data_IF_803501518547
#
_entry.id   IF_803501518547
#
_cell.length_a   1.000
_cell.length_b   1.000
_cell.length_c   1.000
_cell.angle_alpha   90.00
_cell.angle_beta   90.00
_cell.angle_gamma   90.00
#
_symmetry.space_group_name_H-M   'P 1'
#
loop_
_entity.id
_entity.type
_entity.pdbx_description
1 polymer ?
#
# COMPACT_ATOMS: atom_id res chain seq x y z
N UNK A 1 6.68 -29.88 -4.00
CA UNK A 1 5.30 -29.39 -2.29
C UNK A 1 5.17 -28.04 -2.23
N UNK A 2 3.99 -27.27 -2.57
CA UNK A 2 3.91 -25.87 -2.12
C UNK A 2 3.68 -25.21 -0.82
N UNK A 3 4.67 -25.07 -0.48
CA UNK A 3 4.89 -24.57 0.94
C UNK A 3 3.49 -23.94 1.02
N UNK A 4 2.50 -24.52 2.39
CA UNK A 4 0.87 -23.65 2.38
C UNK A 4 1.62 -21.97 3.42
N UNK A 5 1.88 -20.99 2.91
CA UNK A 5 1.41 -20.04 3.97
C UNK A 5 1.23 -20.20 5.03
N UNK A 6 1.96 -19.79 6.07
CA UNK A 6 1.47 -20.16 7.60
C UNK A 6 2.09 -18.67 8.38
N UNK A 7 0.38 -18.32 9.34
CA UNK A 7 0.61 -16.89 9.49
C UNK A 7 2.02 -17.02 10.50
N UNK A 8 3.00 -16.32 11.25
CA UNK A 8 3.43 -16.42 12.34
C UNK A 8 2.81 -15.93 13.52
N UNK A 9 1.71 -15.26 13.63
CA UNK A 9 1.21 -14.39 14.78
C UNK A 9 0.57 -15.96 14.91
N UNK A 10 0.09 -15.75 16.20
CA UNK A 10 -0.55 -16.90 17.53
C UNK A 10 -1.61 -17.02 16.70
N UNK A 11 -1.82 -18.22 16.57
CA UNK A 11 -3.48 -18.42 16.68
C UNK A 11 -4.44 -18.14 17.60
N UNK A 12 -4.23 -17.59 18.55
CA UNK A 12 -5.16 -16.99 19.98
C UNK A 12 -6.05 -16.00 19.03
N UNK A 13 -5.61 -15.47 17.87
CA UNK A 13 -5.82 -14.00 17.22
C UNK A 13 -7.43 -14.47 16.62
N UNK A 14 -7.37 -15.95 16.36
CA UNK A 14 -8.42 -16.81 15.48
C UNK A 14 -9.69 -16.29 16.69
N UNK A 15 -9.51 -17.41 17.87
CA UNK A 15 -10.09 -17.83 19.15
C UNK A 15 -10.96 -16.24 19.70
N UNK A 16 -10.06 -15.14 20.01
CA UNK A 16 -10.60 -13.87 20.19
C UNK A 16 -11.07 -13.12 19.13
N UNK A 17 -10.90 -13.22 18.20
CA UNK A 17 -11.75 -12.92 16.64
C UNK A 17 -13.05 -13.38 16.72
N UNK A 18 -13.16 -14.94 17.38
CA UNK A 18 -14.41 -15.50 16.96
C UNK A 18 -15.98 -14.72 19.02
N UNK A 19 -14.74 -14.26 19.90
CA UNK A 19 -15.46 -13.47 20.81
C UNK A 19 -15.41 -12.32 20.94
N UNK A 20 -15.06 -11.58 19.44
CA UNK A 20 -14.85 -10.12 19.57
C UNK A 20 -15.80 -9.20 19.53
N UNK A 21 -17.21 -9.57 19.85
CA UNK A 21 -18.13 -8.51 20.28
C UNK A 21 -17.92 -8.53 21.92
N UNK A 22 -17.21 -9.41 22.40
CA UNK A 22 -17.72 -9.49 24.08
C UNK A 22 -15.92 -8.65 24.33
N UNK A 23 -14.96 -8.40 23.39
CA UNK A 23 -13.52 -7.81 23.85
C UNK A 23 -14.06 -6.23 23.99
N UNK A 24 -13.07 -5.99 25.48
CA UNK A 24 -13.24 -4.62 26.43
C UNK A 24 -11.61 -4.21 26.51
N UNK A 25 -11.55 -3.00 26.35
CA UNK A 25 -10.13 -2.66 27.70
C UNK A 25 -9.67 -3.40 28.58
N UNK A 26 -11.16 -3.62 29.46
CA UNK A 26 -10.32 -4.22 30.61
C UNK A 26 -10.06 -5.85 30.47
N UNK A 27 -9.84 -6.67 29.26
CA UNK A 27 -9.49 -7.63 29.08
C UNK A 27 -7.89 -7.82 28.79
N UNK A 28 -7.15 -7.58 29.74
CA UNK A 28 -5.95 -7.72 30.30
C UNK A 28 -4.75 -8.92 29.49
N UNK A 29 -5.77 -10.11 29.06
CA UNK A 29 -4.75 -11.32 28.40
C UNK A 29 -5.16 -11.22 27.00
N UNK A 30 -6.68 -10.43 26.39
CA UNK A 30 -6.66 -10.31 24.94
C UNK A 30 -6.14 -9.15 24.76
N UNK A 31 -5.72 -8.09 25.55
CA UNK A 31 -5.64 -6.88 25.19
C UNK A 31 -3.28 -7.82 24.76
N UNK A 32 -3.14 -8.19 25.47
CA UNK A 32 -1.59 -8.92 25.49
C UNK A 32 -1.15 -9.33 24.60
N UNK A 33 -2.18 -10.12 24.26
CA UNK A 33 -1.80 -11.30 22.88
C UNK A 33 -2.15 -10.02 21.91
N UNK A 34 -3.14 -9.17 21.27
CA UNK A 34 -3.23 -8.58 20.05
C UNK A 34 -2.69 -7.45 20.47
N UNK A 35 -1.54 -6.80 21.25
CA UNK A 35 -0.61 -6.01 21.17
C UNK A 35 0.47 -6.38 20.66
N UNK A 36 1.04 -7.87 21.16
CA UNK A 36 1.88 -9.10 20.66
C UNK A 36 1.93 -8.87 19.46
N UNK A 37 0.60 -9.69 18.90
CA UNK A 37 0.63 -9.72 17.19
C UNK A 37 0.40 -8.50 16.20
N UNK A 38 0.38 -7.55 16.57
CA UNK A 38 0.55 -5.85 16.02
C UNK A 38 2.07 -5.36 16.25
N UNK A 39 2.49 -5.71 17.74
CA UNK A 39 4.42 -5.39 17.76
C UNK A 39 4.67 -6.37 16.58
N UNK A 40 4.65 -7.96 16.23
CA UNK A 40 4.97 -8.52 15.13
C UNK A 40 5.11 -7.92 14.04
N UNK A 41 4.01 -6.83 13.98
CA UNK A 41 3.62 -5.70 12.65
C UNK A 41 4.34 -4.74 12.35
N UNK A 42 4.85 -3.88 13.43
CA UNK A 42 5.42 -3.12 14.07
C UNK A 42 6.40 -3.46 13.47
N UNK A 43 7.62 -4.37 13.82
CA UNK A 43 8.84 -4.56 13.54
C UNK A 43 9.40 -5.79 12.01
N UNK A 44 7.97 -6.02 11.46
CA UNK A 44 8.16 -6.64 9.78
C UNK A 44 8.33 -7.69 10.65
N UNK A 45 8.49 -8.35 11.68
CA UNK A 45 8.46 -10.52 11.68
C UNK A 45 6.81 -11.14 10.87
N UNK A 46 5.79 -10.19 11.02
CA UNK A 46 4.44 -10.74 10.69
C UNK A 46 4.42 -9.32 9.14
N UNK A 47 3.42 -10.07 8.36
CA UNK A 47 3.30 -8.56 7.19
C UNK A 47 1.64 -9.23 6.82
N UNK A 48 0.87 -8.49 6.58
CA UNK A 48 -0.52 -8.54 6.35
C UNK A 48 -0.87 -9.05 4.64
N UNK A 49 0.40 -9.09 4.18
CA UNK A 49 0.08 -10.29 2.71
C UNK A 49 1.38 -9.89 1.96
N UNK A 50 1.57 -11.06 1.36
CA UNK A 50 2.95 -11.18 0.24
C UNK A 50 2.20 -11.28 -1.18
N UNK A 51 3.10 -11.57 -1.93
CA UNK A 51 2.83 -12.72 -3.25
C UNK A 51 3.88 -14.02 -2.94
N UNK A 52 2.74 -14.96 -3.25
CA UNK A 52 3.00 -16.19 -3.17
C UNK A 52 4.64 -16.28 -4.32
N UNK A 53 5.64 -16.83 -4.30
CA UNK A 53 6.39 -16.40 -5.78
C UNK A 53 6.45 -17.91 -6.28
N UNK A 54 5.90 -19.30 -5.92
CA UNK A 54 5.65 -20.08 -7.01
C UNK A 54 4.62 -19.66 -7.63
N UNK A 55 3.26 -18.87 -7.33
CA UNK A 55 1.82 -18.09 -7.94
C UNK A 55 1.88 -17.12 -8.99
N UNK A 56 2.77 -15.92 -8.04
CA UNK A 56 3.03 -14.57 -8.11
C UNK A 56 1.73 -14.01 -7.42
N UNK A 57 0.45 -15.51 -6.63
CA UNK A 57 -0.74 -14.75 -6.32
C UNK A 57 -0.49 -13.69 -5.14
N UNK A 58 -0.97 -12.69 -4.43
CA UNK A 58 -1.39 -12.36 -3.19
C UNK A 58 -2.32 -13.17 -2.77
N UNK A 59 -1.17 -13.70 -1.40
CA UNK A 59 -1.82 -14.20 -0.16
C UNK A 59 -2.18 -12.82 1.60
N UNK A 60 -3.19 -12.77 1.92
CA UNK A 60 -3.23 -12.35 2.92
C UNK A 60 -3.72 -13.13 3.59
N UNK A 61 -2.51 -12.46 4.94
CA UNK A 61 -2.42 -13.16 6.41
C UNK A 61 -3.87 -12.48 7.32
N UNK A 62 -4.97 -13.13 6.81
CA UNK A 62 -5.91 -12.76 7.58
C UNK A 62 -6.17 -12.65 9.19
N UNK A 63 -4.77 -13.04 10.00
CA UNK A 63 -5.07 -13.25 11.09
C UNK A 63 -4.38 -12.24 11.36
N UNK A 64 -3.15 -11.16 10.49
CA UNK A 64 -2.63 -10.46 10.58
C UNK A 64 -3.70 -8.79 10.78
N UNK A 65 -4.69 -8.94 9.80
CA UNK A 65 -5.72 -8.04 9.74
C UNK A 65 -6.51 -8.40 10.85
N UNK A 66 -7.00 -9.21 11.15
CA UNK A 66 -7.81 -9.33 12.72
C UNK A 66 -7.65 -9.06 13.56
N UNK A 67 -6.03 -9.26 13.62
CA UNK A 67 -5.05 -8.41 15.34
C UNK A 67 -5.17 -6.78 15.14
N UNK A 68 -5.44 -6.27 13.73
CA UNK A 68 -5.25 -4.83 13.71
C UNK A 68 -6.88 -4.33 14.44
N UNK A 69 -7.87 -5.29 13.62
CA UNK A 69 -8.88 -4.66 14.01
C UNK A 69 -9.22 -5.10 15.53
N UNK A 70 -9.30 -5.83 15.95
CA UNK A 70 -9.12 -6.21 17.47
C UNK A 70 -8.60 -5.32 18.30
N UNK A 71 -7.33 -4.71 17.72
CA UNK A 71 -6.79 -3.50 18.75
C UNK A 71 -7.38 -2.64 18.76
N UNK A 72 -8.59 -2.15 18.07
CA UNK A 72 -9.27 -1.05 17.89
C UNK A 72 -10.40 -0.86 19.37
N UNK A 73 -10.80 -2.18 19.71
CA UNK A 73 -11.65 -2.77 20.98
C UNK A 73 -10.44 -2.75 21.99
N UNK A 74 -9.87 -3.49 22.32
CA UNK A 74 -9.14 -3.36 23.21
C UNK A 74 -8.53 -2.37 23.78
N UNK A 75 -8.16 -1.26 22.91
CA UNK A 75 -6.76 -0.21 23.37
C UNK A 75 -8.07 1.04 23.32
N UNK A 76 -7.77 1.82 24.82
CA UNK A 76 -8.43 2.92 25.15
C UNK A 76 -7.60 3.81 24.32
N UNK A 77 -8.84 5.19 24.75
CA UNK A 77 -8.25 6.27 23.91
C UNK A 77 -7.29 7.13 24.68
N UNK A 78 -6.50 7.38 24.25
CA UNK A 78 -5.10 8.37 24.78
C UNK A 78 -4.65 9.41 24.56
N UNK A 79 -5.06 10.58 25.34
CA UNK A 79 -4.10 11.93 24.67
C UNK A 79 -2.76 11.75 25.01
N UNK A 80 -2.43 12.47 23.91
CA UNK A 80 -0.84 12.82 24.03
C UNK A 80 -0.38 13.75 23.31
N UNK A 81 0.64 14.39 23.27
CA UNK A 81 0.93 15.97 23.10
C UNK A 81 2.80 15.35 22.73
N UNK A 82 2.70 16.43 21.52
CA UNK A 82 4.16 16.33 21.01
C UNK A 82 4.44 17.88 20.49
N UNK A 83 5.06 18.43 21.28
CA UNK A 83 5.51 20.31 21.18
C UNK A 83 4.03 20.56 21.50
N UNK A 84 3.46 21.52 20.40
CA UNK A 84 1.73 22.46 20.65
C UNK A 84 1.38 21.33 19.96
N UNK A 85 1.01 20.14 19.42
CA UNK A 85 0.33 19.06 18.91
C UNK A 85 -0.37 18.18 19.82
N UNK A 86 -1.84 17.97 19.78
CA UNK A 86 -2.64 17.65 20.63
C UNK A 86 -3.14 16.36 19.76
N UNK A 87 -2.78 15.29 20.48
CA UNK A 87 -3.93 13.99 19.97
C UNK A 87 -4.51 12.97 20.88
N UNK A 88 -5.67 12.62 20.03
CA UNK A 88 -6.27 11.86 20.94
C UNK A 88 -7.19 10.83 20.46
N UNK A 89 -6.45 9.54 20.04
CA UNK A 89 -6.67 8.70 19.70
C UNK A 89 -6.41 7.18 20.37
N UNK A 90 -6.65 6.07 19.77
CA UNK A 90 -6.36 4.63 20.64
C UNK A 90 -4.84 3.58 20.13
N UNK A 91 -4.71 4.58 18.97
CA UNK A 91 -3.30 3.70 18.04
C UNK A 91 -2.53 5.04 18.46
N UNK A 92 -0.97 4.41 19.13
CA UNK A 92 0.31 5.14 19.43
C UNK A 92 0.80 5.80 18.32
N UNK A 93 1.37 6.91 17.99
CA UNK A 93 2.50 7.07 16.80
C UNK A 93 3.52 6.12 16.72
N UNK A 94 4.22 5.30 16.03
CA UNK A 94 5.30 4.54 16.10
C UNK A 94 6.68 4.95 16.56
N UNK A 95 7.39 4.68 17.67
CA UNK A 95 8.41 4.72 18.17
C UNK A 95 10.09 4.09 17.79
N UNK A 96 9.44 2.99 17.23
CA UNK A 96 11.12 2.28 16.54
C UNK A 96 11.35 2.36 15.05
N UNK A 97 11.82 3.54 15.30
CA UNK A 97 12.32 4.47 13.71
C UNK A 97 13.95 4.22 13.73
N UNK A 98 14.80 3.00 13.65
CA UNK A 98 15.81 2.68 13.81
C UNK A 98 16.21 2.60 12.03
N UNK A 99 17.28 3.52 11.81
CA UNK A 99 18.11 3.50 10.28
C UNK A 99 16.79 4.18 8.84
N UNK A 100 15.65 4.19 9.88
CA UNK A 100 14.42 5.65 9.23
C UNK A 100 14.82 7.26 8.98
N UNK A 101 15.12 7.69 7.74
CA UNK A 101 14.87 8.81 8.27
C UNK A 101 13.33 9.58 7.77
N UNK A 102 13.10 9.99 9.10
CA UNK A 102 11.71 10.78 9.09
C UNK A 102 11.89 12.29 9.16
N UNK A 103 11.81 12.70 8.76
CA UNK A 103 11.33 14.45 8.34
C UNK A 103 10.00 15.14 9.47
N UNK A 104 10.20 16.01 10.08
CA UNK A 104 9.56 16.43 10.91
C UNK A 104 8.32 16.91 10.20
N UNK A 105 7.29 16.58 10.88
CA UNK A 105 5.62 16.67 10.03
C UNK A 105 5.41 15.17 9.00
N UNK A 106 6.12 13.73 9.46
CA UNK A 106 5.90 12.98 8.98
C UNK A 106 5.09 12.40 9.75
N UNK A 107 4.14 11.83 9.82
CA UNK A 107 3.51 10.34 10.84
C UNK A 107 3.32 8.86 10.38
N UNK A 108 4.03 8.01 11.20
CA UNK A 108 3.82 6.80 11.03
C UNK A 108 3.31 6.08 12.62
N UNK A 109 1.85 5.64 12.34
CA UNK A 109 1.14 4.89 13.29
C UNK A 109 2.42 3.81 13.76
N UNK A 110 1.89 3.01 15.34
CA UNK A 110 2.34 1.63 15.35
C UNK A 110 1.50 1.00 15.15
N UNK A 111 2.50 -0.68 14.61
CA UNK A 111 1.67 -1.32 13.97
C UNK A 111 2.26 -1.21 12.00
N UNK A 112 2.79 0.00 12.03
CA UNK A 112 2.98 0.11 10.19
C UNK A 112 4.47 -0.33 10.53
N UNK A 113 5.54 -1.16 9.91
CA UNK A 113 6.87 -1.44 9.43
C UNK A 113 7.11 -0.39 8.39
N UNK A 114 8.55 -0.04 9.06
CA UNK A 114 9.24 0.81 8.23
C UNK A 114 10.94 -0.16 8.23
N UNK A 115 11.37 -0.38 6.64
CA UNK A 115 12.57 -0.85 7.00
C UNK A 115 13.73 0.23 6.76
N UNK A 116 15.01 -0.23 7.38
CA UNK A 116 15.89 0.83 7.28
C UNK A 116 16.31 0.85 6.06
N UNK A 117 17.09 2.54 5.66
CA UNK A 117 16.70 3.05 4.32
C UNK A 117 15.74 3.94 3.99
N UNK A 118 14.35 3.43 4.58
CA UNK A 118 13.69 4.32 4.47
C UNK A 118 13.31 5.46 4.88
N UNK A 119 12.81 6.91 4.06
CA UNK A 119 12.64 7.85 3.84
C UNK A 119 11.12 8.43 3.61
N UNK A 120 10.96 9.25 4.68
CA UNK A 120 9.28 9.80 5.16
C UNK A 120 9.58 11.34 4.97
N UNK A 121 9.17 11.61 4.19
CA UNK A 121 9.19 13.30 3.45
C UNK A 121 7.81 13.46 5.09
N UNK A 122 7.28 15.02 4.80
CA UNK A 122 5.99 15.20 5.54
C UNK A 122 5.40 14.46 4.98
N UNK A 123 4.73 13.38 5.02
CA UNK A 123 3.43 12.21 4.88
C UNK A 123 2.80 10.93 6.28
N UNK A 124 1.87 10.56 6.05
CA UNK A 124 1.05 9.74 6.52
C UNK A 124 1.47 8.17 6.39
N UNK A 125 1.79 7.59 6.94
CA UNK A 125 1.79 5.62 6.64
C UNK A 125 1.10 5.15 7.95
N UNK A 126 -0.28 4.54 7.85
CA UNK A 126 -0.80 3.61 8.56
C UNK A 126 -0.66 2.52 8.92
N UNK A 127 -1.04 1.99 10.57
CA UNK A 127 -0.86 0.91 10.74
C UNK A 127 -1.25 -0.77 9.33
N UNK A 128 -0.30 -1.59 10.25
CA UNK A 128 -0.05 -2.70 9.34
C UNK A 128 0.10 -2.33 7.82
N UNK A 129 0.71 -1.43 7.06
CA UNK A 129 1.60 -0.77 5.94
C UNK A 129 2.71 -1.79 6.59
N UNK A 130 3.62 -1.67 4.96
CA UNK A 130 4.49 -2.46 5.27
C UNK A 130 5.57 -1.48 3.95
N UNK A 131 6.46 -0.64 4.44
CA UNK A 131 7.54 -0.05 3.89
C UNK A 131 8.61 -0.51 3.66
N UNK A 132 9.34 -1.14 2.45
CA UNK A 132 10.70 -1.95 2.27
C UNK A 132 11.60 -0.92 2.40
N UNK A 133 12.67 -1.53 2.19
CA UNK A 133 13.98 -0.46 2.40
C UNK A 133 14.41 0.14 0.93
N UNK A 134 15.03 0.88 1.54
CA UNK A 134 15.84 2.42 -0.01
C UNK A 134 13.94 3.07 -0.41
N UNK A 135 13.07 2.74 0.34
CA UNK A 135 11.88 3.61 -0.61
C UNK A 135 11.69 5.06 0.11
N UNK A 136 11.00 5.74 -0.33
CA UNK A 136 10.43 7.13 -0.27
C UNK A 136 9.48 7.57 -0.41
N UNK A 137 8.75 7.53 0.75
CA UNK A 137 7.57 8.44 0.88
C UNK A 137 7.42 10.06 0.99
N UNK A 138 6.99 10.46 -0.51
CA UNK A 138 7.52 12.03 -0.32
C UNK A 138 6.50 12.79 -0.13
N UNK A 139 6.59 13.98 0.06
CA UNK A 139 5.52 15.15 0.66
C UNK A 139 4.34 15.12 0.25
N UNK A 140 3.60 14.72 1.59
CA UNK A 140 1.88 14.45 1.40
C UNK A 140 1.61 13.55 0.94
N UNK A 141 2.50 12.48 0.63
CA UNK A 141 2.00 10.83 0.15
C UNK A 141 1.32 10.24 1.28
N UNK A 142 0.39 9.31 0.73
CA UNK A 142 -0.06 8.25 2.37
C UNK A 142 -0.83 7.08 2.17
N UNK A 143 0.51 6.31 2.48
CA UNK A 143 0.10 4.75 3.20
C UNK A 143 -0.79 3.98 3.64
N UNK A 144 -1.76 3.41 3.28
CA UNK A 144 -3.10 3.52 3.88
C UNK A 144 -2.69 2.14 5.01
N UNK A 145 -3.79 2.02 5.58
CA UNK A 145 -3.77 0.49 6.53
C UNK A 145 -3.06 -0.78 5.92
N UNK A 146 -2.53 -1.31 6.06
CA UNK A 146 -2.04 -2.98 4.90
C UNK A 146 -1.61 -2.67 4.09
N UNK A 147 -1.13 -1.60 3.56
CA UNK A 147 -0.58 -1.59 1.81
C UNK A 147 0.56 -1.50 1.89
N UNK A 148 0.83 -2.79 1.10
CA UNK A 148 2.27 -3.22 1.07
C UNK A 148 3.42 -2.85 -0.46
N UNK A 149 4.42 -1.89 0.29
CA UNK A 149 5.15 -1.40 -0.03
C UNK A 149 6.65 -2.39 -0.18
N UNK A 150 7.32 -2.26 -1.84
CA UNK A 150 8.30 -3.01 -1.99
C UNK A 150 9.51 -2.29 -1.60
N UNK A 151 10.77 -2.51 -2.28
CA UNK A 151 12.22 -1.58 -1.80
C UNK A 151 12.48 -1.01 -2.94
N UNK A 152 13.08 -0.05 -2.79
CA UNK A 152 13.54 1.06 -3.29
C UNK A 152 12.76 1.64 -4.64
N UNK A 153 11.21 1.76 -3.71
CA UNK A 153 9.49 2.38 -4.87
C UNK A 153 10.21 4.07 -3.90
N UNK A 154 9.63 4.57 -5.06
CA UNK A 154 9.40 5.78 -5.44
C UNK A 154 7.79 6.48 -4.68
N UNK A 155 6.80 6.96 -4.23
CA UNK A 155 5.96 7.24 -3.88
C UNK A 155 6.04 8.73 -4.22
N UNK A 156 5.54 9.36 -5.25
CA UNK A 156 5.89 11.09 -5.49
C UNK A 156 4.87 11.99 -4.48
N UNK A 157 5.13 12.87 -4.36
CA UNK A 157 4.21 14.18 -3.95
C UNK A 157 2.60 13.72 -4.02
N UNK A 158 2.00 13.70 -2.72
CA UNK A 158 0.42 13.78 -2.85
C UNK A 158 -0.05 12.19 -3.63
N UNK A 159 0.71 11.42 -3.02
CA UNK A 159 0.62 10.15 -3.70
C UNK A 159 -0.35 9.44 -3.02
N UNK A 160 -2.10 8.86 -3.20
CA UNK A 160 -2.77 8.21 -2.21
C UNK A 160 -2.47 7.04 -2.21
N UNK A 161 -2.23 6.19 -1.57
CA UNK A 161 -2.08 4.76 -1.86
C UNK A 161 -3.24 3.92 -0.53
N UNK A 162 -4.12 3.32 -1.21
CA UNK A 162 -5.77 3.05 -0.29
C UNK A 162 -4.85 2.33 0.85
N UNK A 163 -6.03 2.37 2.02
CA UNK A 163 -6.17 1.47 2.43
C UNK A 163 -7.13 0.21 2.47
N UNK A 164 -6.97 -1.41 2.72
CA UNK A 164 -7.60 -2.15 3.02
C UNK A 164 -7.72 -3.10 3.97
N UNK A 165 -8.54 -2.36 4.83
CA UNK A 165 -8.23 -3.30 6.68
C UNK A 165 -9.55 -4.35 6.61
N UNK A 166 -10.69 -3.84 6.05
CA UNK A 166 -12.16 -4.75 6.21
C UNK A 166 -12.34 -5.17 4.81
N UNK A 167 -12.96 -5.92 4.10
CA UNK A 167 -12.98 -7.62 5.05
C UNK A 167 -11.32 -7.81 5.70
N UNK A 168 -11.16 -8.63 6.57
CA UNK A 168 -10.13 -9.32 6.83
C UNK A 168 -9.00 -10.30 5.60
N UNK A 169 -10.42 -10.45 4.59
CA UNK A 169 -9.83 -11.24 3.61
C UNK A 169 -9.60 -10.91 2.02
N UNK A 170 -9.79 -9.30 2.54
CA UNK A 170 -9.72 -8.29 1.21
C UNK A 170 -8.35 -8.22 1.00
N UNK A 171 -7.46 -8.08 -0.55
CA UNK A 171 -6.37 -8.16 -0.64
C UNK A 171 -5.87 -6.61 -0.40
N UNK A 172 -4.90 -5.98 0.10
CA UNK A 172 -4.56 -4.55 0.12
C UNK A 172 -3.62 -4.46 -0.63
N UNK A 173 -3.56 -3.12 -1.13
CA UNK A 173 -2.50 -2.58 -2.37
C UNK A 173 -1.31 -2.69 -2.41
N UNK A 174 -0.82 -3.12 -3.54
CA UNK A 174 0.54 -4.09 -3.48
C UNK A 174 1.30 -2.59 -4.16
N UNK A 175 2.74 -2.30 -3.97
CA UNK A 175 3.11 -1.66 -4.68
C UNK A 175 4.62 -2.29 -5.14
N UNK A 176 4.75 -3.05 -6.04
CA UNK A 176 6.52 -4.21 -6.09
C UNK A 176 7.90 -2.97 -5.95
N UNK A 177 8.75 -3.69 -5.73
CA UNK A 177 10.13 -3.41 -5.79
C UNK A 177 10.53 -2.63 -7.21
N UNK A 178 11.23 -1.55 -6.90
CA UNK A 178 11.37 -0.14 -7.87
C UNK A 178 10.69 0.38 -8.37
N UNK A 179 9.21 0.27 -8.50
CA UNK A 179 7.89 0.98 -8.95
C UNK A 179 8.31 2.70 -8.61
N UNK A 180 8.25 2.99 -10.02
CA UNK A 180 7.90 4.78 -9.18
C UNK A 180 6.36 5.06 -9.32
N UNK A 181 5.52 5.79 -8.84
CA UNK A 181 4.47 6.18 -8.84
C UNK A 181 4.57 7.81 -8.31
N UNK A 182 3.55 8.30 -9.97
CA UNK A 182 3.77 9.66 -10.10
C UNK A 182 3.07 10.54 -9.44
N UNK A 183 3.09 12.11 -9.28
CA UNK A 183 2.55 12.71 -8.01
C UNK A 183 0.92 12.43 -8.21
N UNK A 184 0.29 12.91 -7.26
CA UNK A 184 -0.77 12.76 -7.21
C UNK A 184 -1.54 11.53 -7.94
N UNK A 185 -1.26 10.45 -7.69
CA UNK A 185 -1.73 9.61 -8.08
C UNK A 185 -2.17 8.62 -7.08
N UNK A 186 -3.49 8.09 -7.64
CA UNK A 186 -4.29 7.05 -6.52
C UNK A 186 -4.28 5.93 -7.12
N UNK A 187 -4.07 4.76 -6.07
CA UNK A 187 -3.78 3.44 -5.91
C UNK A 187 -4.26 2.83 -4.84
N UNK A 188 -5.57 1.89 -5.22
CA UNK A 188 -6.64 1.70 -3.86
C UNK A 188 -7.08 0.59 -4.56
N UNK A 189 -8.16 0.41 -3.51
CA UNK A 189 -9.00 -1.00 -3.64
C UNK A 189 -7.98 -2.48 -3.66
N UNK A 190 -7.09 -2.37 -3.25
CA UNK A 190 -6.43 -3.87 -3.63
C UNK A 190 -5.49 -4.15 -5.07
N UNK A 191 -5.47 -3.01 -5.95
CA UNK A 191 -5.02 -2.95 -6.43
C UNK A 191 -3.28 -3.30 -6.87
N UNK A 192 -2.36 -3.23 -7.95
CA UNK A 192 -1.31 -4.03 -7.52
C UNK A 192 -0.66 -3.11 -9.04
N UNK A 193 0.44 -2.43 -8.66
CA UNK A 193 1.60 -2.11 -9.35
C UNK A 193 2.57 -2.65 -9.27
N UNK A 194 2.95 -3.50 -10.77
CA UNK A 194 4.17 -4.54 -11.04
C UNK A 194 6.09 -3.72 -10.49
N UNK A 195 6.59 -4.54 -10.36
CA UNK A 195 7.90 -4.34 -10.14
C UNK A 195 8.70 -3.57 -11.20
N UNK A 196 9.10 -2.59 -11.18
CA UNK A 196 9.45 -1.32 -11.99
C UNK A 196 9.19 -0.83 -12.80
N UNK A 197 7.58 -0.80 -12.40
CA UNK A 197 6.54 0.04 -13.24
C UNK A 197 7.00 1.65 -13.20
N UNK A 198 6.64 2.54 -14.17
CA UNK A 198 6.83 3.79 -13.93
C UNK A 198 4.89 4.66 -14.48
N UNK A 199 4.67 5.32 -13.09
CA UNK A 199 3.33 5.42 -13.00
C UNK A 199 3.26 6.62 -13.64
N UNK A 200 2.19 7.33 -14.81
CA UNK A 200 2.52 8.58 -14.78
C UNK A 200 1.45 9.88 -13.82
N UNK A 201 1.68 10.66 -13.41
CA UNK A 201 1.37 11.61 -12.42
C UNK A 201 -0.11 11.24 -12.53
N UNK A 202 -1.07 11.84 -11.57
CA UNK A 202 -1.94 11.71 -11.84
C UNK A 202 -3.29 10.43 -11.85
N UNK A 203 -2.45 9.53 -12.30
CA UNK A 203 -2.97 8.01 -12.75
C UNK A 203 -4.06 7.67 -11.27
N UNK A 204 -5.43 7.35 -11.71
CA UNK A 204 -5.90 6.42 -10.69
C UNK A 204 -5.96 5.04 -11.12
N UNK A 205 -6.00 3.97 -10.27
CA UNK A 205 -6.02 3.00 -10.65
C UNK A 205 -6.69 2.09 -9.15
N UNK A 206 -7.56 1.29 -9.14
CA UNK A 206 -8.45 0.69 -8.70
C UNK A 206 -8.78 -0.57 -8.92
N UNK A 207 -8.78 -1.96 -8.30
CA UNK A 207 -9.30 -3.17 -8.21
C UNK A 207 -10.19 -3.97 -9.86
N UNK A 208 -10.66 -3.14 -10.08
CA UNK A 208 -11.85 -3.45 -11.46
C UNK A 208 -10.88 -2.44 -12.79
N UNK A 209 -10.33 -1.20 -12.41
CA UNK A 209 -10.22 -0.51 -13.78
C UNK A 209 -9.11 -1.31 -14.51
N UNK A 210 -9.79 -0.92 -15.67
CA UNK A 210 -9.05 -1.53 -16.74
C UNK A 210 -7.71 -1.33 -17.46
N UNK A 211 -6.98 -2.22 -17.75
CA UNK A 211 -5.05 -1.93 -18.17
C UNK A 211 -5.09 -1.82 -19.32
N UNK A 212 -5.12 -1.36 -20.25
CA UNK A 212 -4.91 -1.38 -21.88
C UNK A 212 -3.67 -1.00 -22.50
N UNK A 213 -2.83 -2.29 -23.39
CA UNK A 213 -1.84 -2.07 -24.13
C UNK A 213 -2.23 -1.32 -25.43
N UNK A 214 -1.85 0.22 -25.55
CA UNK A 214 -1.81 1.31 -26.36
C UNK A 214 -1.45 0.46 -28.56
N UNK A 215 -0.64 -0.37 -27.69
CA UNK A 215 0.14 -0.88 -28.98
C UNK A 215 -1.11 -2.01 -29.48
N UNK A 216 -1.23 -2.52 -28.72
CA UNK A 216 -2.22 -3.80 -28.87
C UNK A 216 -3.78 -3.32 -29.37
N UNK A 217 -4.01 -2.33 -28.41
CA UNK A 217 -5.69 -2.11 -28.34
C UNK A 217 -6.50 -3.24 -27.23
N UNK A 218 -5.60 -4.07 -26.49
CA UNK A 218 -6.05 -4.88 -26.11
C UNK A 218 -6.17 -4.82 -24.27
N UNK A 219 -7.26 -5.00 -23.35
CA UNK A 219 -7.21 -4.88 -21.92
C UNK A 219 -6.12 -5.97 -21.29
N UNK A 220 -4.91 -6.16 -21.33
CA UNK A 220 -4.87 -7.06 -20.17
C UNK A 220 -4.81 -7.74 -19.09
N UNK A 221 -5.57 -6.31 -18.36
CA UNK A 221 -5.56 -6.92 -16.79
C UNK A 221 -6.77 -5.43 -16.08
N UNK A 222 -6.90 -6.41 -15.05
CA UNK A 222 -7.63 -5.05 -14.06
C UNK A 222 -7.07 -4.87 -13.07
N UNK A 223 -6.94 -3.68 -12.52
CA UNK A 223 -6.08 -3.38 -11.03
C UNK A 223 -4.93 -3.52 -11.32
N UNK A 224 -4.17 -3.98 -12.75
CA UNK A 224 -2.82 -4.70 -12.05
C UNK A 224 -1.95 -3.95 -13.18
N UNK A 225 -1.27 -3.38 -13.06
CA UNK A 225 -0.19 -2.45 -13.58
C UNK A 225 0.99 -3.48 -13.67
N UNK A 226 1.48 -4.05 -15.39
CA UNK A 226 2.38 -5.00 -15.30
C UNK A 226 3.99 -4.72 -15.18
N UNK A 227 4.91 -5.78 -14.66
CA UNK A 227 6.25 -5.28 -14.82
C UNK A 227 6.84 -4.47 -15.25
N UNK A 228 7.80 -3.73 -15.24
CA UNK A 228 8.85 -3.00 -16.11
C UNK A 228 7.96 -2.44 -17.40
N UNK A 229 7.12 -1.50 -17.24
CA UNK A 229 6.53 -0.79 -17.78
C UNK A 229 6.03 0.76 -17.82
N UNK A 230 5.86 1.96 -18.70
CA UNK A 230 5.08 3.38 -18.52
C UNK A 230 3.28 3.11 -18.64
N UNK A 231 3.18 3.37 -17.63
CA UNK A 231 1.46 3.28 -17.45
C UNK A 231 1.68 4.84 -17.38
N UNK A 232 0.11 5.44 -18.02
CA UNK A 232 -0.94 6.56 -17.36
C UNK A 232 -2.06 6.64 -17.21
N UNK A 233 -2.90 7.57 -16.82
CA UNK A 233 -4.17 7.49 -16.56
C UNK A 233 -4.30 7.52 -18.01
N UNK A 234 -5.60 7.29 -18.38
CA UNK A 234 -6.39 7.47 -19.59
C UNK A 234 -7.77 7.46 -20.00
N UNK A 235 -8.63 7.26 -20.88
CA UNK A 235 -9.83 6.75 -20.81
C UNK A 235 -10.20 5.80 -21.95
N UNK A 236 -11.27 4.45 -21.94
CA UNK A 236 -11.26 4.30 -23.30
C UNK A 236 -12.81 4.54 -23.23
N UNK A 237 -13.36 4.61 -24.90
CA UNK A 237 -14.44 4.76 -25.21
C UNK A 237 -15.99 3.96 -25.31
N UNK A 238 -16.88 4.41 -24.88
CA UNK A 238 -18.08 3.11 -24.43
C UNK A 238 -18.96 4.12 -24.61
N UNK A 239 -19.91 3.04 -25.66
CA UNK A 239 -21.32 3.65 -26.21
C UNK A 239 -22.25 3.15 -24.94
N UNK A 240 -23.09 4.10 -24.68
CA UNK A 240 -24.62 4.19 -23.98
C UNK A 240 -25.49 5.06 -24.78
N UNK A 241 -26.89 4.56 -24.36
CA UNK A 241 -27.96 5.11 -24.81
C UNK A 241 -28.26 6.40 -24.78
N UNK A 242 -27.38 7.24 -24.31
CA UNK A 242 -27.52 8.77 -24.26
C UNK A 242 -26.39 9.00 -25.09
N UNK A 243 -25.56 8.14 -25.75
CA UNK A 243 -24.28 8.95 -26.25
C UNK A 243 -22.99 8.40 -26.19
N UNK A 244 -21.86 8.55 -26.89
CA UNK A 244 -20.77 8.14 -26.47
C UNK A 244 -19.86 8.62 -25.60
N UNK A 245 -19.16 8.00 -24.19
CA UNK A 245 -17.90 8.54 -23.58
C UNK A 245 -17.07 8.01 -23.04
N UNK A 246 -15.97 8.98 -22.56
CA UNK A 246 -14.83 8.03 -22.29
C UNK A 246 -14.84 7.86 -20.93
N UNK A 247 -14.34 6.14 -20.80
CA UNK A 247 -14.44 6.05 -19.11
C UNK A 247 -13.32 5.74 -18.73
N UNK A 248 -12.54 6.06 -17.35
CA UNK A 248 -11.43 6.22 -16.86
C UNK A 248 -10.64 4.28 -17.16
N UNK A 249 -9.35 4.41 -17.48
CA UNK A 249 -8.63 3.03 -17.83
C UNK A 249 -7.26 3.76 -17.86
N UNK A 250 -6.59 2.23 -17.60
CA UNK A 250 -4.92 2.87 -17.73
C UNK A 250 -4.55 2.23 -18.98
N UNK A 251 -3.80 2.91 -19.44
CA UNK A 251 -3.20 2.86 -20.73
C UNK A 251 -1.51 2.43 -20.15
N UNK A 252 -0.65 1.52 -20.97
CA UNK A 252 0.40 1.06 -21.01
C UNK A 252 1.14 1.61 -22.74
N UNK A 253 1.97 2.64 -22.31
CA UNK A 253 2.59 3.42 -23.50
C UNK A 253 3.71 2.60 -23.95
N UNK A 254 4.40 1.70 -22.87
CA UNK A 254 5.50 1.45 -23.33
C UNK A 254 5.98 0.00 -22.48
N UNK A 255 7.00 -0.95 -22.93
CA UNK A 255 7.60 -1.60 -21.94
C UNK A 255 8.83 -1.22 -21.94
N UNK A 256 9.47 -1.68 -20.72
CA UNK A 256 10.82 -1.35 -20.47
C UNK A 256 11.51 -2.94 -20.07
N UNK A 257 12.98 -3.15 -20.45
CA UNK A 257 13.43 -4.20 -19.95
C UNK A 257 13.63 -4.06 -18.26
N UNK A 258 13.97 -5.16 -17.93
CA UNK A 258 14.26 -5.58 -16.72
C UNK A 258 15.63 -4.74 -16.19
N UNK A 259 15.74 -4.22 -15.42
CA UNK A 259 16.49 -3.00 -14.37
C UNK A 259 16.77 -2.11 -15.16
N UNK A 260 15.83 -1.73 -16.11
CA UNK A 260 16.36 -0.59 -16.94
C UNK A 260 15.13 0.54 -16.01
N UNK A 261 16.55 1.17 -15.09
CA UNK A 261 16.05 2.19 -14.87
C UNK A 261 16.12 3.60 -15.33
N UNK A 262 14.65 4.19 -15.63
CA UNK A 262 14.54 5.22 -15.80
C UNK A 262 14.33 6.45 -14.87
N UNK A 263 15.47 7.44 -15.04
CA UNK A 263 15.21 8.77 -13.79
C UNK A 263 14.13 9.39 -14.53
N UNK A 264 13.63 10.05 -13.15
CA UNK A 264 12.36 11.07 -13.52
C UNK A 264 12.57 11.87 -14.97
N UNK A 265 13.88 12.38 -15.45
CA UNK A 265 13.83 12.83 -17.04
C UNK A 265 13.64 11.93 -18.01
N UNK A 266 13.76 10.88 -17.77
CA UNK A 266 13.73 9.63 -18.84
C UNK A 266 12.05 9.32 -18.92
N UNK A 267 11.27 9.28 -17.93
CA UNK A 267 10.03 9.33 -17.96
C UNK A 267 9.40 10.25 -18.17
N UNK A 268 9.86 11.55 -18.61
CA UNK A 268 8.76 12.37 -18.71
C UNK A 268 9.48 12.71 -20.18
N UNK A 269 10.26 12.49 -20.94
CA UNK A 269 10.79 12.06 -21.98
C UNK A 269 9.82 11.13 -23.03
N UNK A 270 9.60 10.21 -21.79
CA UNK A 270 8.46 8.92 -23.17
C UNK A 270 7.61 9.67 -22.93
N UNK A 271 6.72 10.37 -22.10
CA UNK A 271 5.72 10.96 -21.82
C UNK A 271 5.53 12.20 -22.76
N UNK A 272 6.73 12.75 -22.98
CA UNK A 272 6.79 14.32 -24.35
C UNK A 272 6.63 13.10 -25.74
N UNK A 273 7.29 12.51 -25.95
CA UNK A 273 7.17 11.72 -27.08
C UNK A 273 6.07 11.38 -27.37
N UNK A 274 4.90 10.80 -26.37
CA UNK A 274 3.52 10.32 -26.73
C UNK A 274 2.25 11.54 -26.70
N UNK A 275 2.53 12.51 -26.79
CA UNK A 275 1.76 13.70 -26.67
C UNK A 275 1.60 14.06 -25.03
N UNK A 276 1.66 13.55 -24.50
CA UNK A 276 1.82 13.49 -22.95
C UNK A 276 2.51 14.59 -21.77
N UNK A 277 1.44 15.60 -21.34
CA UNK A 277 2.27 16.87 -20.91
C UNK A 277 2.47 16.51 -19.61
N UNK A 278 3.88 16.79 -19.25
CA UNK A 278 4.10 16.58 -17.81
C UNK A 278 4.03 17.79 -16.90
#
# INVERSE_FOLDING_TARGET
MTETFTSPISGIIDELWERRADLTPEDGDARAAIVAAVDQLDIGEARVALIDPATGEVVVDERAKRAILLSFKVLGMVRSQVGDFHYHDRIPLKSRLDGVRVVPGAIARWGAYLAPGVVLMPSFTNIGAYVDSGTMVDTWATVGSCAQIGKNVHLSGGVGIGGVLEPPNAKPVIIEDEAMIGSRSMIVEGARVGRGAMVGSGTNLSASMPVIDVETGEEISRGRIPDWCVAVGGTRTKEFKGGTYGLPAVLILKRLEEGQRHDKAALNDILRDHGINT
#
